data_IF_863007008570
#
_entry.id   IF_863007008570
#
_cell.length_a   1.000
_cell.length_b   1.000
_cell.length_c   1.000
_cell.angle_alpha   90.00
_cell.angle_beta   90.00
_cell.angle_gamma   90.00
#
_symmetry.space_group_name_H-M   'P 1'
#
loop_
_entity.id
_entity.type
_entity.pdbx_description
1 polymer ?
#
# COMPACT_ATOMS: atom_id res chain seq x y z
N UNK A 1 41.14 -46.00 51.71
CA UNK A 1 39.75 -45.80 51.80
C UNK A 1 39.25 -45.23 50.50
N UNK A 2 39.14 -45.79 49.33
CA UNK A 2 38.55 -45.67 48.25
C UNK A 2 37.06 -46.31 48.02
N UNK A 3 35.86 -45.27 48.41
CA UNK A 3 34.40 -45.99 48.72
C UNK A 3 34.15 -45.97 47.27
N UNK A 4 33.82 -47.05 46.78
CA UNK A 4 33.40 -47.49 45.67
C UNK A 4 31.79 -47.30 45.48
N UNK A 5 31.68 -45.90 45.10
CA UNK A 5 29.94 -45.27 44.72
C UNK A 5 29.96 -46.15 43.76
N UNK A 6 28.74 -47.12 43.95
CA UNK A 6 28.02 -47.55 43.03
C UNK A 6 27.22 -46.93 41.91
N UNK A 7 28.04 -46.48 40.53
CA UNK A 7 26.70 -45.82 39.53
C UNK A 7 25.68 -46.45 39.31
N UNK A 8 24.49 -45.84 39.19
CA UNK A 8 23.22 -46.50 39.13
C UNK A 8 23.42 -46.52 37.62
N UNK A 9 23.52 -47.94 36.65
CA UNK A 9 23.16 -48.00 35.26
C UNK A 9 22.32 -47.60 34.96
N UNK A 10 21.75 -47.12 33.73
CA UNK A 10 20.47 -46.55 33.19
C UNK A 10 19.92 -47.62 32.58
N UNK A 11 18.42 -48.31 32.51
CA UNK A 11 17.87 -49.05 32.22
C UNK A 11 18.21 -49.23 30.71
N UNK A 12 17.31 -49.83 29.90
CA UNK A 12 17.14 -49.98 28.38
C UNK A 12 15.55 -48.92 28.32
N UNK A 13 14.85 -49.74 29.09
CA UNK A 13 13.55 -48.69 29.42
C UNK A 13 13.76 -47.22 29.32
N UNK A 14 14.60 -46.87 30.04
CA UNK A 14 14.71 -45.29 30.74
C UNK A 14 15.08 -44.75 29.36
N UNK A 15 15.74 -45.29 28.65
CA UNK A 15 16.67 -44.75 27.17
C UNK A 15 15.33 -44.36 26.27
N UNK A 16 14.46 -45.83 26.12
CA UNK A 16 13.21 -46.04 24.81
C UNK A 16 12.46 -44.66 25.67
N UNK A 17 11.99 -44.16 26.70
CA UNK A 17 11.15 -43.87 26.95
C UNK A 17 11.74 -42.03 27.35
N UNK A 18 13.11 -42.01 26.93
CA UNK A 18 13.39 -40.83 26.99
C UNK A 18 13.94 -40.18 25.56
N UNK A 19 13.87 -40.91 24.69
CA UNK A 19 14.43 -40.77 23.34
C UNK A 19 12.65 -40.25 22.84
N UNK A 20 11.33 -41.32 23.27
CA UNK A 20 9.93 -41.24 22.48
C UNK A 20 9.67 -39.54 23.23
N UNK A 21 9.96 -39.31 24.56
CA UNK A 21 9.40 -37.72 24.72
C UNK A 21 10.19 -36.64 24.43
N UNK A 22 11.88 -37.20 23.98
CA UNK A 22 12.07 -36.31 23.20
C UNK A 22 12.15 -35.91 21.68
N UNK A 23 11.55 -36.99 21.02
CA UNK A 23 11.07 -37.39 19.63
C UNK A 23 9.40 -36.61 19.62
N UNK A 24 8.72 -36.40 20.93
CA UNK A 24 8.12 -35.42 21.01
C UNK A 24 7.73 -34.17 20.72
N UNK A 25 8.34 -33.85 21.78
CA UNK A 25 9.21 -32.16 22.15
C UNK A 25 9.63 -31.79 21.12
N UNK A 26 10.60 -31.99 20.13
CA UNK A 26 11.28 -31.95 18.99
C UNK A 26 10.10 -31.79 17.54
N UNK A 27 9.25 -32.40 17.55
CA UNK A 27 8.22 -32.62 16.83
C UNK A 27 6.93 -31.14 17.25
N UNK A 28 6.97 -31.38 18.75
CA UNK A 28 6.03 -29.86 18.56
C UNK A 28 6.68 -28.51 18.76
N UNK A 29 8.27 -28.70 19.07
CA UNK A 29 9.31 -27.45 18.64
C UNK A 29 9.33 -27.18 16.98
N UNK A 30 8.92 -27.96 16.23
CA UNK A 30 9.27 -27.70 14.38
C UNK A 30 7.95 -27.35 14.30
N UNK A 31 6.68 -27.92 14.56
CA UNK A 31 5.53 -27.19 14.49
C UNK A 31 5.30 -25.75 14.42
N UNK A 32 5.73 -25.61 15.81
CA UNK A 32 5.56 -24.03 16.54
C UNK A 32 6.40 -23.37 14.97
N UNK A 33 7.70 -23.89 14.98
CA UNK A 33 8.70 -22.89 14.65
C UNK A 33 8.40 -22.83 12.74
N UNK A 34 7.27 -23.61 12.22
CA UNK A 34 6.57 -23.76 10.58
C UNK A 34 5.60 -22.79 11.06
N UNK A 35 4.70 -22.52 12.26
CA UNK A 35 3.85 -21.28 12.74
C UNK A 35 4.49 -20.03 12.91
N UNK A 36 5.42 -19.81 12.84
CA UNK A 36 5.74 -18.27 13.72
C UNK A 36 6.56 -17.88 11.89
N UNK A 37 7.31 -19.23 11.25
CA UNK A 37 7.80 -18.51 9.77
C UNK A 37 6.91 -18.45 8.63
N UNK A 38 5.50 -19.20 9.01
CA UNK A 38 4.26 -18.76 8.58
C UNK A 38 3.38 -17.36 8.71
N UNK A 39 3.36 -17.15 9.67
CA UNK A 39 3.15 -16.10 10.51
C UNK A 39 3.97 -14.79 9.89
N UNK A 40 5.45 -14.77 9.95
CA UNK A 40 6.14 -13.98 9.04
C UNK A 40 6.23 -13.47 8.02
N UNK A 41 6.05 -14.50 7.17
CA UNK A 41 6.06 -14.38 5.74
C UNK A 41 4.11 -13.50 5.40
N UNK A 42 3.56 -13.73 6.22
CA UNK A 42 2.31 -13.18 5.74
C UNK A 42 2.34 -11.72 6.28
N UNK A 43 3.04 -11.10 7.70
CA UNK A 43 2.97 -9.99 8.46
C UNK A 43 4.30 -9.38 7.02
N UNK A 44 5.18 -9.94 6.86
CA UNK A 44 5.83 -9.43 5.45
C UNK A 44 4.89 -8.33 4.58
N UNK A 45 4.27 -9.33 3.96
CA UNK A 45 3.39 -8.95 2.45
C UNK A 45 2.56 -8.29 3.01
N UNK A 46 1.79 -8.24 3.86
CA UNK A 46 1.05 -7.21 4.70
C UNK A 46 1.52 -5.91 4.74
N UNK A 47 2.78 -5.76 5.61
CA UNK A 47 3.73 -4.54 5.93
C UNK A 47 4.07 -3.93 4.12
N UNK A 48 4.48 -4.50 3.54
CA UNK A 48 5.29 -4.11 2.35
C UNK A 48 3.76 -3.67 1.03
N UNK A 49 2.88 -3.98 1.74
CA UNK A 49 1.46 -3.19 0.99
C UNK A 49 0.68 -1.97 1.64
N UNK A 50 1.19 -2.39 2.80
CA UNK A 50 0.55 -0.96 4.23
C UNK A 50 1.99 0.31 3.54
N UNK A 51 3.13 -0.07 3.63
CA UNK A 51 3.79 0.94 3.06
C UNK A 51 4.25 1.58 2.19
N UNK A 52 4.05 1.26 0.85
CA UNK A 52 3.47 1.57 -0.66
C UNK A 52 2.51 1.75 -0.47
N UNK A 53 1.32 1.92 0.50
CA UNK A 53 0.01 2.29 0.17
C UNK A 53 0.34 4.01 0.81
N UNK A 54 0.86 3.88 2.29
CA UNK A 54 1.12 5.02 2.87
C UNK A 54 2.17 6.14 1.88
N UNK A 55 2.77 5.52 1.04
CA UNK A 55 4.06 6.11 0.30
C UNK A 55 2.89 7.06 -0.78
N UNK A 56 2.18 6.10 -1.06
CA UNK A 56 1.03 6.85 -2.73
C UNK A 56 0.23 8.19 -1.75
N UNK A 57 -0.60 7.49 -0.56
CA UNK A 57 -1.23 8.68 -0.14
C UNK A 57 -0.48 9.83 0.39
N UNK A 58 0.96 10.11 0.78
CA UNK A 58 1.60 11.18 1.37
C UNK A 58 1.87 11.89 -0.11
N UNK A 59 1.85 11.11 -1.16
CA UNK A 59 2.79 11.67 -2.35
C UNK A 59 1.27 12.56 -2.43
N UNK A 60 0.36 11.80 -2.81
CA UNK A 60 -1.30 12.70 -3.37
C UNK A 60 -1.31 13.45 -2.40
N UNK A 61 -1.25 13.34 -1.39
CA UNK A 61 -2.05 14.37 -0.37
C UNK A 61 -0.59 15.76 -0.48
N UNK A 62 0.13 15.44 -0.46
CA UNK A 62 1.29 16.61 -1.00
C UNK A 62 0.83 17.48 -2.04
N UNK A 63 0.65 16.64 -2.80
CA UNK A 63 0.28 17.16 -4.49
C UNK A 63 -0.77 17.73 -4.38
N UNK A 64 -2.65 17.40 -4.11
CA UNK A 64 -3.55 17.43 -4.18
C UNK A 64 -3.33 18.85 -2.95
N UNK A 65 -3.01 18.30 -1.88
CA UNK A 65 -3.29 19.79 -1.15
C UNK A 65 -2.39 21.31 -1.80
N UNK A 66 -1.51 21.56 -2.43
CA UNK A 66 -0.82 22.20 -2.72
C UNK A 66 -1.90 22.56 -4.85
N UNK A 67 -3.14 21.95 -5.23
CA UNK A 67 -3.38 22.54 -6.16
C UNK A 67 -3.82 23.75 -6.21
N UNK A 68 -3.77 24.28 -6.68
CA UNK A 68 -4.35 25.75 -7.49
C UNK A 68 -5.55 25.56 -8.37
N UNK A 69 -6.71 26.51 -8.36
CA UNK A 69 -7.61 27.05 -8.86
C UNK A 69 -7.46 27.70 -10.44
N UNK A 70 -8.00 27.09 -11.58
CA UNK A 70 -7.56 27.57 -12.91
C UNK A 70 -8.25 29.45 -12.54
N UNK A 71 -7.38 30.34 -12.38
CA UNK A 71 -8.06 31.87 -12.39
C UNK A 71 -8.27 32.20 -13.87
N UNK A 72 -7.10 31.50 -14.88
CA UNK A 72 -7.38 31.87 -16.49
C UNK A 72 -8.62 32.09 -17.24
N UNK A 73 -8.39 32.35 -18.22
CA UNK A 73 -9.72 32.07 -19.29
C UNK A 73 -9.36 30.89 -19.86
N UNK A 74 -8.28 30.56 -20.17
CA UNK A 74 -7.89 29.36 -20.58
C UNK A 74 -8.14 28.03 -20.13
N UNK A 75 -8.15 26.75 -20.33
CA UNK A 75 -8.49 25.59 -19.53
C UNK A 75 -7.00 25.06 -19.68
N UNK A 76 -6.34 24.30 -18.57
CA UNK A 76 -5.07 24.09 -18.15
C UNK A 76 -4.81 22.61 -18.34
N UNK A 77 -3.66 22.18 -18.89
CA UNK A 77 -3.35 20.70 -18.78
C UNK A 77 -4.45 19.99 -20.19
N UNK A 78 -4.02 20.35 -21.38
CA UNK A 78 -4.48 20.08 -22.63
C UNK A 78 -5.99 20.69 -22.67
N UNK A 79 -6.49 21.08 -22.11
CA UNK A 79 -7.86 21.84 -22.16
C UNK A 79 -8.88 21.24 -21.22
N UNK A 80 -7.98 20.21 -20.23
CA UNK A 80 -9.09 19.89 -19.64
C UNK A 80 -9.87 20.39 -18.09
N UNK A 81 -8.73 21.13 -17.31
CA UNK A 81 -9.11 21.81 -16.57
C UNK A 81 -9.42 22.87 -16.47
N UNK A 82 -11.11 23.34 -16.65
CA UNK A 82 -11.92 24.01 -16.76
C UNK A 82 -11.50 26.00 -16.04
N UNK A 83 -12.13 26.52 -16.38
CA UNK A 83 -11.61 28.20 -16.20
C UNK A 83 -12.97 27.68 -14.76
N UNK A 84 -12.13 28.33 -13.13
CA UNK A 84 -12.81 27.77 -12.16
C UNK A 84 -12.87 26.96 -11.48
N UNK A 85 -11.96 25.58 -12.12
CA UNK A 85 -11.88 24.04 -11.40
C UNK A 85 -10.27 24.05 -11.04
N UNK A 86 -10.69 23.46 -9.65
CA UNK A 86 -9.41 22.99 -8.97
C UNK A 86 -8.59 21.38 -9.19
N UNK A 87 -9.71 20.93 -8.90
CA UNK A 87 -9.81 19.11 -9.79
C UNK A 87 -10.60 18.96 -10.92
N UNK A 88 -10.34 17.86 -11.61
CA UNK A 88 -11.09 17.86 -12.61
C UNK A 88 -11.11 16.07 -12.46
N UNK A 89 -12.02 15.36 -12.69
CA UNK A 89 -11.92 14.01 -12.86
C UNK A 89 -12.98 13.50 -14.06
N UNK A 90 -12.06 12.85 -15.09
CA UNK A 90 -11.86 12.29 -16.71
C UNK A 90 -11.56 11.15 -16.89
N UNK A 91 -12.85 10.66 -17.52
CA UNK A 91 -12.04 8.74 -17.79
C UNK A 91 -11.29 7.54 -16.69
N UNK A 92 -12.18 8.43 -15.40
CA UNK A 92 -11.11 7.95 -14.43
C UNK A 92 -9.72 8.21 -13.73
N UNK A 93 -9.07 8.86 -14.22
CA UNK A 93 -8.17 10.11 -13.95
C UNK A 93 -8.64 11.33 -13.33
N UNK A 94 -7.95 11.55 -12.11
CA UNK A 94 -7.94 12.75 -11.55
C UNK A 94 -6.81 14.16 -12.08
N UNK A 95 -7.13 14.66 -12.39
CA UNK A 95 -6.21 15.99 -13.00
C UNK A 95 -6.00 17.11 -12.23
N UNK A 96 -5.51 17.91 -11.64
CA UNK A 96 -5.32 19.47 -11.19
C UNK A 96 -3.83 19.99 -11.65
N UNK A 97 -3.56 21.28 -11.13
CA UNK A 97 -2.41 21.99 -11.35
C UNK A 97 -2.41 21.80 -9.74
N UNK A 98 -0.92 21.65 -9.73
CA UNK A 98 0.10 21.82 -8.09
C UNK A 98 0.41 23.38 -8.36
N UNK A 99 0.77 23.36 -6.95
CA UNK A 99 1.62 25.08 -6.70
C UNK A 99 3.00 25.48 -7.89
N UNK A 100 3.78 23.91 -8.44
CA UNK A 100 4.86 24.44 -9.05
C UNK A 100 4.23 25.01 -10.33
N UNK A 101 2.58 24.73 -11.01
CA UNK A 101 2.01 24.65 -11.86
C UNK A 101 2.53 23.99 -13.25
N UNK A 102 2.93 22.71 -12.58
CA UNK A 102 2.84 21.34 -13.54
C UNK A 102 1.02 21.00 -13.41
N UNK A 103 1.17 20.04 -14.40
CA UNK A 103 -0.43 19.65 -14.43
C UNK A 103 -0.31 18.29 -14.11
N UNK A 104 -0.95 17.95 -13.32
CA UNK A 104 -0.61 16.67 -12.07
C UNK A 104 -1.89 15.79 -12.59
N UNK A 105 -1.72 14.33 -13.15
CA UNK A 105 -2.21 13.27 -13.63
C UNK A 105 -2.07 12.06 -12.49
N UNK A 106 -3.12 11.51 -12.13
CA UNK A 106 -3.40 10.20 -11.19
C UNK A 106 -4.08 9.04 -11.80
N UNK A 107 -3.78 8.13 -11.70
CA UNK A 107 -4.76 7.19 -13.06
C UNK A 107 -3.56 5.87 -12.63
N UNK A 108 -5.19 4.89 -13.15
CA UNK A 108 -4.13 3.05 -13.08
C UNK A 108 -4.09 2.95 -14.40
N UNK A 109 -2.35 1.73 -14.54
CA UNK A 109 -2.36 1.99 -15.70
C UNK A 109 -1.67 0.14 -15.66
N UNK A 110 -1.89 -1.03 -16.49
CA UNK A 110 -1.39 -2.12 -16.42
C UNK A 110 0.15 -1.95 -17.31
N UNK A 111 0.79 -2.32 -16.16
CA UNK A 111 2.45 -2.48 -16.59
C UNK A 111 2.78 -3.55 -17.64
N UNK A 112 3.58 -4.60 -18.54
CA UNK A 112 4.19 -4.91 -18.82
C UNK A 112 4.30 -6.62 -18.63
N UNK A 113 4.05 -6.74 -17.38
CA UNK A 113 3.95 -7.88 -16.58
C UNK A 113 2.31 -8.06 -16.10
N UNK A 114 1.31 -7.59 -16.96
CA UNK A 114 0.08 -7.19 -16.71
C UNK A 114 -0.53 -7.17 -15.07
N UNK A 115 0.20 -6.44 -14.38
CA UNK A 115 -0.06 -5.34 -13.07
C UNK A 115 -0.89 -4.25 -13.28
N UNK A 116 -1.54 -4.09 -12.41
CA UNK A 116 -2.43 -3.11 -12.79
C UNK A 116 -1.48 -1.49 -11.32
N UNK A 117 -0.79 -0.87 -11.60
CA UNK A 117 -0.29 0.11 -11.05
C UNK A 117 -0.51 1.45 -10.98
N UNK A 118 -0.45 2.16 -9.94
CA UNK A 118 -0.76 3.75 -9.79
C UNK A 118 0.44 4.53 -10.84
N UNK A 119 0.01 5.17 -11.72
CA UNK A 119 0.94 6.40 -11.93
C UNK A 119 0.37 7.58 -11.49
N UNK A 120 1.30 8.45 -11.68
CA UNK A 120 1.74 10.01 -11.55
C UNK A 120 2.41 10.46 -12.53
N UNK A 121 1.33 11.10 -13.30
CA UNK A 121 2.08 12.18 -14.23
C UNK A 121 2.30 13.59 -13.95
N UNK A 122 3.41 14.41 -14.55
CA UNK A 122 3.21 15.56 -14.28
C UNK A 122 3.98 16.27 -15.71
N UNK A 123 3.34 17.08 -16.47
CA UNK A 123 3.04 17.02 -17.73
C UNK A 123 3.77 15.90 -18.44
N UNK A 124 4.33 15.74 -19.35
CA UNK A 124 5.04 14.80 -20.15
C UNK A 124 5.26 13.55 -19.26
N UNK A 125 5.86 13.90 -17.83
CA UNK A 125 7.04 13.03 -17.33
C UNK A 125 5.92 11.67 -16.33
N UNK A 126 5.71 10.29 -16.66
CA UNK A 126 4.83 9.66 -15.86
C UNK A 126 5.94 8.64 -14.95
N UNK A 127 5.48 7.88 -13.70
CA UNK A 127 5.82 7.41 -12.84
C UNK A 127 4.87 6.50 -12.12
N UNK A 128 5.71 5.47 -12.10
CA UNK A 128 5.01 4.34 -11.12
C UNK A 128 5.07 4.35 -10.12
N UNK A 129 4.42 5.02 -8.74
CA UNK A 129 3.79 5.02 -7.13
C UNK A 129 3.84 3.85 -6.79
N UNK A 130 3.05 2.94 -7.25
CA UNK A 130 3.10 0.94 -6.76
C UNK A 130 4.17 0.45 -7.01
N UNK A 131 4.63 -0.16 -6.58
CA UNK A 131 5.34 -1.45 -6.80
C UNK A 131 5.09 -2.75 -7.63
N UNK A 132 5.74 -3.33 -8.27
CA UNK A 132 4.85 -4.30 -9.24
C UNK A 132 4.45 -5.58 -8.23
N UNK A 133 5.05 -5.51 -6.97
CA UNK A 133 4.20 -6.46 -6.19
C UNK A 133 3.17 -6.05 -5.82
N UNK A 134 2.18 -5.08 -5.91
CA UNK A 134 0.96 -4.43 -5.63
C UNK A 134 -0.18 -4.12 -7.17
N UNK A 135 -1.21 -4.79 -6.92
CA UNK A 135 -2.09 -4.64 -7.73
C UNK A 135 -3.43 -3.74 -7.66
N UNK A 136 -4.02 -3.00 -8.41
CA UNK A 136 -5.33 -2.31 -7.95
C UNK A 136 -6.30 -2.60 -8.74
N UNK A 137 -6.77 -3.14 -7.61
CA UNK A 137 -8.53 -3.50 -8.03
C UNK A 137 -9.14 -2.56 -8.25
N UNK A 138 -9.24 -0.83 -7.65
CA UNK A 138 -10.04 -0.18 -7.94
C UNK A 138 -9.49 1.19 -7.44
N UNK A 139 -9.96 1.85 -8.58
CA UNK A 139 -9.29 3.29 -8.43
C UNK A 139 -10.20 4.34 -8.42
N UNK A 140 -10.95 5.15 -7.31
CA UNK A 140 -11.77 6.05 -7.90
C UNK A 140 -11.78 7.22 -7.46
N UNK A 141 -12.31 8.56 -8.27
CA UNK A 141 -12.40 10.03 -7.15
C UNK A 141 -13.28 10.26 -7.23
N UNK A 142 -14.13 10.95 -6.57
CA UNK A 142 -14.75 11.69 -5.95
C UNK A 142 -14.37 13.58 -5.70
N UNK A 143 -15.09 14.33 -6.63
CA UNK A 143 -14.37 15.74 -6.40
C UNK A 143 -15.48 16.56 -5.93
N UNK A 144 -15.68 17.21 -4.81
CA UNK A 144 -16.51 18.01 -4.57
C UNK A 144 -16.14 19.84 -4.79
N UNK A 145 -15.99 20.68 -5.89
CA UNK A 145 -15.33 21.66 -6.30
C UNK A 145 -16.51 22.38 -7.11
N UNK A 146 -17.31 23.13 -5.89
CA UNK A 146 -18.45 24.31 -6.37
C UNK A 146 -17.87 25.88 -6.11
N UNK A 147 -18.83 26.73 -6.53
CA UNK A 147 -18.56 27.92 -6.43
C UNK A 147 -19.09 28.26 -4.87
N UNK A 148 -17.56 28.96 -4.24
CA UNK A 148 -17.47 29.21 -2.95
C UNK A 148 -17.46 28.18 -1.63
N UNK A 149 -17.14 26.92 -1.94
CA UNK A 149 -16.61 25.70 -1.02
C UNK A 149 -15.33 25.58 -1.35
N UNK A 150 -14.32 25.19 -0.05
CA UNK A 150 -13.05 24.91 -0.27
C UNK A 150 -13.03 23.54 -1.25
N UNK A 151 -12.38 23.23 -2.10
CA UNK A 151 -12.49 22.19 -3.28
C UNK A 151 -11.90 21.00 -2.64
N UNK A 152 -12.58 19.67 -2.03
CA UNK A 152 -12.48 18.36 -1.68
C UNK A 152 -12.03 17.66 -2.82
N UNK A 153 -10.90 16.53 -2.65
CA UNK A 153 -11.01 15.63 -3.14
C UNK A 153 -11.04 14.29 -2.36
N UNK A 154 -11.56 13.21 -2.98
CA UNK A 154 -11.60 12.09 -2.19
C UNK A 154 -10.98 10.85 -3.25
N UNK A 155 -9.99 10.36 -2.61
CA UNK A 155 -9.66 9.22 -3.53
C UNK A 155 -9.87 7.91 -2.37
N UNK A 156 -10.35 6.88 -3.09
CA UNK A 156 -10.81 5.53 -2.91
C UNK A 156 -10.08 4.53 -3.37
N UNK A 157 -9.70 3.82 -2.80
CA UNK A 157 -8.29 2.81 -3.73
C UNK A 157 -8.70 1.68 -2.68
N UNK A 158 -8.25 0.62 -3.86
CA UNK A 158 -8.50 -1.23 -3.35
C UNK A 158 -7.05 -1.61 -3.90
N UNK A 159 -6.01 -2.31 -2.84
CA UNK A 159 -5.34 -2.54 -3.20
C UNK A 159 -5.15 -4.27 -2.99
N UNK A 160 -4.43 -5.10 -3.88
CA UNK A 160 -4.08 -6.34 -3.16
C UNK A 160 -2.72 -6.56 -3.61
N UNK A 161 -2.31 -7.59 -2.58
CA UNK A 161 -1.17 -7.94 -3.12
C UNK A 161 -0.78 -8.90 -4.17
N UNK A 162 0.14 -8.98 -5.24
CA UNK A 162 0.33 -10.21 -6.25
C UNK A 162 1.03 -11.23 -5.99
N UNK A 163 1.95 -11.13 -4.38
CA UNK A 163 2.94 -12.24 -4.64
C UNK A 163 1.81 -13.10 -3.39
N UNK A 164 0.88 -12.43 -2.53
CA UNK A 164 0.40 -12.97 -1.70
C UNK A 164 -1.35 -13.18 -2.09
N UNK A 165 -1.62 -14.42 -2.91
CA UNK A 165 -2.94 -14.08 -3.10
C UNK A 165 -4.02 -14.34 -1.66
N UNK A 166 -3.60 -14.97 -1.01
CA UNK A 166 -4.84 -15.10 0.41
C UNK A 166 -4.94 -13.87 1.71
N UNK A 167 -3.82 -12.84 1.16
CA UNK A 167 -3.66 -11.74 1.84
C UNK A 167 -5.45 -10.47 1.26
N UNK A 168 -5.92 -10.28 2.51
CA UNK A 168 -7.11 -9.38 1.82
C UNK A 168 -6.61 -8.34 1.45
N UNK A 169 -8.01 -8.03 0.89
CA UNK A 169 -7.66 -6.14 -0.29
C UNK A 169 -7.47 -5.22 0.87
N UNK A 170 -6.62 -4.13 0.92
CA UNK A 170 -6.83 -3.28 1.28
C UNK A 170 -7.71 -1.72 0.56
N UNK A 171 -8.64 -1.41 1.46
CA UNK A 171 -9.30 -0.65 1.00
C UNK A 171 -8.97 0.94 1.99
N UNK A 172 -8.85 1.79 0.93
CA UNK A 172 -8.45 2.95 1.76
C UNK A 172 -9.36 4.17 1.02
N UNK A 173 -9.71 5.68 1.95
CA UNK A 173 -10.28 6.15 1.60
C UNK A 173 -9.63 7.54 2.21
N UNK A 174 -9.09 8.39 1.17
CA UNK A 174 -8.62 9.38 1.96
C UNK A 174 -9.43 10.47 1.38
N UNK A 175 -9.50 12.09 2.29
CA UNK A 175 -9.97 13.47 1.66
C UNK A 175 -9.36 14.43 2.04
N UNK A 176 -9.24 15.52 0.94
CA UNK A 176 -8.15 16.07 0.87
C UNK A 176 -8.55 17.80 0.17
N UNK A 177 -8.84 18.43 1.26
CA UNK A 177 -9.02 19.95 0.43
C UNK A 177 -7.63 20.62 -0.06
N UNK A 178 -8.13 21.28 -0.99
CA UNK A 178 -7.17 22.25 -1.43
C UNK A 178 -6.58 23.74 -0.76
N UNK A 179 -5.27 23.46 -0.03
CA UNK A 179 -4.72 24.36 0.62
C UNK A 179 -4.63 25.94 -0.06
N UNK A 180 -4.76 26.30 -1.39
CA UNK A 180 -5.35 27.48 -1.61
C UNK A 180 -6.74 28.28 -1.62
N UNK A 181 -6.48 29.07 -1.04
CA UNK A 181 -6.91 30.80 -0.78
C UNK A 181 -6.63 31.71 -1.33
N UNK A 182 -8.29 31.72 -2.13
CA UNK A 182 -8.69 33.38 -2.58
C UNK A 182 -8.15 34.62 -2.21
N UNK A 183 -7.14 35.10 -2.11
CA UNK A 183 -6.62 36.34 -1.73
C UNK A 183 -7.72 37.24 -2.72
#
# INVERSE_FOLDING_TARGET
>A
MVGNTKQSAFTLLEVIVSVAIFAVIILAATQIFQSVISSQVKNFSETSLQDDAKYFLEVFTREARGAQKNTTAAALCDDIIATSSTYVVTHGALYFQNNLGDCVRYYSKFDADGVNRLVLQRNDDSYYLSSNKIDIDNLSFVVADESNIQPLVTMNLTVKSKVNLNLPALNIQTSINSGWYAN
#
